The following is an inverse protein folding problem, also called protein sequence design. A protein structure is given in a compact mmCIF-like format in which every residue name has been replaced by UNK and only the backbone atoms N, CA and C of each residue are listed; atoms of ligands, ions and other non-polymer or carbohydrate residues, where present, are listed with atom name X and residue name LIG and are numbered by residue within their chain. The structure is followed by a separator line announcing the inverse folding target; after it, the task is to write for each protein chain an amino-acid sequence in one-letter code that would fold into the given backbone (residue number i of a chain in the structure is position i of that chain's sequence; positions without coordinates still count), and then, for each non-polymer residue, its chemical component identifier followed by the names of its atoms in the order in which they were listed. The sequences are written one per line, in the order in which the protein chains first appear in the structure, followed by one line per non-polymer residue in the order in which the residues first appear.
data_IF_116093957742
#
_entry.id   IF_116093957742
#
_cell.length_a   1.000
_cell.length_b   1.000
_cell.length_c   1.000
_cell.angle_alpha   90.00
_cell.angle_beta   90.00
_cell.angle_gamma   90.00
#
_symmetry.space_group_name_H-M   'P 1'
#
loop_
_entity.id
_entity.type
_entity.pdbx_description
1 polymer ?
#
# COMPACT_ATOMS: atom_id res chain seq x y z
N UNK A 1 15.98 -14.83 -12.91
CA UNK A 1 15.32 -16.02 -11.78
C UNK A 1 14.69 -15.44 -10.77
N UNK A 2 13.48 -15.51 -10.17
CA UNK A 2 12.89 -15.31 -9.05
C UNK A 2 13.67 -15.59 -7.54
N UNK A 3 13.14 -14.71 -6.65
CA UNK A 3 13.82 -15.09 -5.09
C UNK A 3 12.55 -16.41 -4.74
N UNK A 4 11.99 -16.35 -4.87
CA UNK A 4 10.85 -16.86 -4.34
C UNK A 4 9.94 -17.07 -5.67
N UNK A 5 9.35 -18.61 -6.06
CA UNK A 5 8.27 -18.53 -7.13
C UNK A 5 7.17 -18.17 -7.12
N UNK A 6 6.41 -17.86 -5.87
CA UNK A 6 4.94 -17.30 -5.28
C UNK A 6 5.40 -15.83 -6.03
N UNK A 7 6.36 -15.44 -6.02
CA UNK A 7 6.55 -13.92 -6.80
C UNK A 7 5.84 -14.17 -8.43
N UNK A 8 6.17 -15.32 -9.04
CA UNK A 8 4.92 -15.24 -10.46
C UNK A 8 3.82 -14.99 -10.07
N UNK A 9 2.86 -14.55 -9.16
CA UNK A 9 1.68 -14.09 -8.94
C UNK A 9 2.05 -12.58 -9.05
N UNK A 10 3.02 -11.72 -8.41
CA UNK A 10 3.15 -10.74 -8.60
C UNK A 10 3.28 -10.57 -10.66
N UNK A 11 4.06 -10.83 -10.82
CA UNK A 11 4.63 -10.94 -12.58
C UNK A 11 3.06 -10.83 -13.03
N UNK A 12 2.34 -11.87 -12.87
CA UNK A 12 0.68 -12.10 -13.38
C UNK A 12 0.17 -10.81 -13.18
N UNK A 13 0.33 -9.79 -12.33
CA UNK A 13 -0.32 -9.03 -11.88
C UNK A 13 0.17 -7.42 -12.79
N UNK A 14 1.73 -7.83 -12.71
CA UNK A 14 2.39 -6.40 -13.74
C UNK A 14 2.24 -6.82 -14.97
N UNK A 15 1.64 -8.49 -15.49
CA UNK A 15 1.73 -8.30 -16.95
C UNK A 15 0.32 -8.00 -17.06
N UNK A 16 -0.79 -8.33 -16.25
CA UNK A 16 -2.31 -8.56 -16.49
C UNK A 16 -2.97 -7.25 -16.83
N UNK A 17 -2.51 -6.45 -15.80
CA UNK A 17 -2.77 -4.98 -15.80
C UNK A 17 -3.06 -4.05 -17.15
N UNK A 18 -1.74 -4.12 -17.42
CA UNK A 18 -1.65 -3.41 -18.98
C UNK A 18 -1.94 -4.09 -20.16
N UNK A 19 -1.81 -5.02 -20.31
CA UNK A 19 -2.46 -6.04 -21.23
C UNK A 19 -4.65 -5.95 -20.95
N UNK A 20 -4.89 -5.48 -20.42
CA UNK A 20 -6.35 -5.43 -19.71
C UNK A 20 -7.01 -4.06 -20.29
N UNK A 21 -5.74 -3.23 -20.14
CA UNK A 21 -5.65 -1.38 -21.18
C UNK A 21 -5.95 -1.76 -21.70
N UNK A 22 -4.93 -2.06 -22.69
CA UNK A 22 -4.71 -2.50 -24.18
C UNK A 22 -5.78 -3.19 -24.85
N UNK A 23 -6.33 -3.97 -24.21
CA UNK A 23 -7.52 -5.09 -24.68
C UNK A 23 -8.63 -4.18 -25.05
N UNK A 24 -9.11 -3.26 -23.91
CA UNK A 24 -9.94 -2.45 -23.54
C UNK A 24 -9.82 -1.17 -24.62
N UNK A 25 -9.02 -0.23 -24.25
CA UNK A 25 -8.88 0.70 -25.38
C UNK A 25 -8.74 0.31 -26.87
N UNK A 26 -8.88 -1.24 -27.47
CA UNK A 26 -8.98 -1.15 -28.51
C UNK A 26 -10.17 -2.14 -29.25
N UNK A 27 -11.07 -2.66 -27.78
CA UNK A 27 -12.20 -2.98 -27.80
C UNK A 27 -13.01 -2.60 -27.34
N UNK A 28 -13.20 -1.35 -26.62
CA UNK A 28 -14.06 -1.01 -26.15
C UNK A 28 -14.01 -1.08 -24.71
N UNK A 29 -14.81 0.10 -23.42
CA UNK A 29 -14.90 -0.46 -22.14
C UNK A 29 -15.63 -1.42 -21.58
N UNK A 30 -15.09 -2.37 -21.29
CA UNK A 30 -16.12 -3.39 -20.92
C UNK A 30 -16.14 -3.63 -18.77
N UNK A 31 -17.45 -3.19 -18.40
CA UNK A 31 -17.16 -2.93 -17.22
C UNK A 31 -16.77 -4.13 -16.10
N UNK A 32 -17.22 -5.42 -16.54
CA UNK A 32 -16.56 -6.57 -15.56
C UNK A 32 -15.10 -6.48 -15.87
N UNK A 33 -14.15 -5.94 -16.77
CA UNK A 33 -12.90 -6.43 -17.26
C UNK A 33 -12.18 -4.64 -16.43
N UNK A 34 -13.29 -3.88 -16.38
CA UNK A 34 -12.61 -2.32 -15.56
C UNK A 34 -12.66 -3.02 -14.22
N UNK A 35 -13.96 -3.53 -13.82
CA UNK A 35 -13.69 -4.15 -12.45
C UNK A 35 -12.78 -4.68 -11.78
N UNK A 36 -12.30 -5.51 -12.75
CA UNK A 36 -11.18 -6.63 -12.24
C UNK A 36 -10.18 -5.46 -12.49
N UNK A 37 -9.78 -4.63 -13.16
CA UNK A 37 -9.22 -4.04 -13.34
C UNK A 37 -8.56 -3.19 -12.17
N UNK A 38 -9.86 -2.74 -11.36
CA UNK A 38 -9.95 -1.95 -10.15
C UNK A 38 -9.35 -3.17 -8.77
N UNK A 39 -9.63 -3.81 -8.88
CA UNK A 39 -9.09 -5.07 -7.98
C UNK A 39 -7.40 -5.25 -8.36
N UNK A 40 -6.68 -5.60 -9.15
CA UNK A 40 -5.46 -5.41 -9.86
C UNK A 40 -5.00 -4.15 -9.37
N UNK A 41 -5.91 -3.01 -9.95
CA UNK A 41 -4.67 -1.76 -9.36
C UNK A 41 -4.18 -1.37 -8.20
N UNK A 42 -5.57 -2.11 -7.08
CA UNK A 42 -4.58 -2.34 -5.43
C UNK A 42 -4.06 -3.44 -5.49
N UNK A 43 -3.62 -4.39 -5.94
CA UNK A 43 -2.54 -5.29 -6.04
C UNK A 43 -1.45 -4.81 -6.36
N UNK A 44 -1.12 -3.95 -7.45
CA UNK A 44 -0.10 -3.75 -8.22
C UNK A 44 0.92 -3.10 -6.83
N UNK A 45 -0.19 -1.99 -6.22
CA UNK A 45 0.17 -1.41 -4.95
C UNK A 45 0.88 -2.03 -4.03
N UNK A 46 0.19 -3.18 -3.36
CA UNK A 46 0.89 -3.96 -2.55
C UNK A 46 2.02 -5.04 -3.54
N UNK A 47 2.32 -5.05 -5.14
CA UNK A 47 3.19 -5.84 -5.31
C UNK A 47 4.33 -4.60 -5.45
N UNK A 48 3.99 -3.64 -5.36
CA UNK A 48 5.14 -2.27 -5.26
C UNK A 48 5.80 -2.53 -3.44
N UNK A 49 4.95 -2.38 -3.08
CA UNK A 49 4.96 -2.34 -1.60
C UNK A 49 6.21 -3.56 -1.48
N UNK A 50 5.59 -4.61 -1.72
CA UNK A 50 6.64 -6.00 -1.21
C UNK A 50 7.76 -6.09 -2.17
N UNK A 51 8.10 -5.23 -3.17
CA UNK A 51 9.04 -5.68 -4.25
C UNK A 51 9.97 -4.66 -3.36
N UNK A 52 9.57 -3.17 -2.67
CA UNK A 52 10.14 -2.29 -1.69
C UNK A 52 10.88 -3.35 -0.75
N UNK A 53 10.41 -3.92 -0.17
CA UNK A 53 10.64 -4.70 1.28
C UNK A 53 11.84 -5.59 0.67
N UNK A 54 11.28 -6.52 -0.07
CA UNK A 54 12.17 -8.25 -0.36
C UNK A 54 12.14 -7.81 -2.09
N UNK A 55 13.15 -7.92 -2.85
CA UNK A 55 13.54 -7.44 -4.29
C UNK A 55 13.06 -8.89 -4.67
N UNK A 56 12.00 -8.75 -5.74
CA UNK A 56 11.64 -9.92 -6.37
C UNK A 56 12.35 -10.90 -7.48
N UNK A 57 13.98 -10.51 -7.77
CA UNK A 57 14.38 -10.90 -8.56
C UNK A 57 16.13 -10.96 -8.03
N UNK A 58 16.64 -12.25 -8.51
CA UNK A 58 17.99 -12.11 -7.58
C UNK A 58 18.90 -11.31 -8.30
N UNK A 59 18.82 -11.00 -9.86
CA UNK A 59 19.88 -9.76 -10.31
C UNK A 59 18.91 -8.52 -9.95
N UNK A 60 20.36 -7.68 -10.21
CA UNK A 60 19.63 -6.29 -10.47
C UNK A 60 19.04 -5.71 -11.47
N UNK A 61 19.16 -5.94 -12.52
CA UNK A 61 18.85 -5.12 -13.79
C UNK A 61 17.44 -6.02 -13.75
N UNK A 62 16.85 -7.08 -13.50
CA UNK A 62 15.34 -7.26 -13.68
C UNK A 62 14.78 -6.53 -12.76
N UNK A 63 14.90 -6.42 -11.24
CA UNK A 63 14.87 -5.43 -10.05
C UNK A 63 14.56 -3.95 -10.63
N UNK A 64 15.26 -3.70 -11.18
CA UNK A 64 15.35 -2.05 -11.94
C UNK A 64 14.01 -2.25 -12.84
N UNK A 65 14.34 -3.35 -13.79
CA UNK A 65 13.33 -3.10 -14.91
C UNK A 65 11.91 -3.43 -14.30
N UNK A 66 11.68 -3.55 -13.38
CA UNK A 66 10.06 -3.95 -12.30
C UNK A 66 10.13 -2.80 -11.68
N UNK A 67 10.82 -1.89 -11.32
CA UNK A 67 10.88 -0.75 -10.88
C UNK A 67 10.17 0.40 -11.48
N UNK A 68 10.67 -0.07 -13.13
CA UNK A 68 10.47 1.28 -14.06
C UNK A 68 8.79 1.02 -14.48
N UNK A 69 8.69 -0.56 -14.81
CA UNK A 69 7.68 -1.20 -15.49
C UNK A 69 6.41 -0.70 -14.26
N UNK A 70 6.58 -1.15 -13.06
CA UNK A 70 6.05 -0.73 -11.73
C UNK A 70 5.54 0.69 -11.88
N UNK A 71 6.87 2.09 -12.07
CA UNK A 71 6.56 3.06 -12.15
C UNK A 71 5.46 4.05 -13.32
N UNK A 72 5.62 3.17 -14.46
CA UNK A 72 5.13 3.94 -15.78
C UNK A 72 3.42 3.16 -15.13
N UNK A 73 3.47 2.07 -14.96
CA UNK A 73 1.80 1.30 -14.45
C UNK A 73 1.07 2.29 -13.88
N UNK A 74 1.74 2.53 -12.63
CA UNK A 74 1.58 3.47 -11.28
C UNK A 74 1.42 4.65 -11.17
N UNK A 75 2.13 5.06 -12.24
CA UNK A 75 2.02 6.54 -12.57
C UNK A 75 2.68 7.64 -11.38
N UNK A 76 3.95 6.91 -10.96
CA UNK A 76 4.87 7.47 -9.20
C UNK A 76 6.18 6.53 -9.41
N UNK A 77 7.21 7.11 -9.35
CA UNK A 77 8.72 6.47 -9.13
C UNK A 77 8.72 5.69 -7.62
N UNK A 78 9.67 4.40 -8.52
CA UNK A 78 9.60 3.62 -7.23
C UNK A 78 9.94 4.01 -5.92
N UNK A 79 10.58 5.46 -6.27
CA UNK A 79 11.98 5.73 -4.94
C UNK A 79 10.74 5.72 -3.90
N UNK A 80 10.04 6.66 -4.47
CA UNK A 80 8.61 7.60 -3.13
C UNK A 80 8.86 6.28 -2.05
N UNK A 81 8.78 5.19 -1.96
CA UNK A 81 8.40 4.27 -0.34
C UNK A 81 9.38 4.46 0.83
N UNK A 82 11.11 4.62 -0.34
CA UNK A 82 12.18 4.55 0.64
C UNK A 82 12.04 5.68 2.09
N UNK A 83 11.81 7.05 1.53
CA UNK A 83 11.63 7.74 2.07
C UNK A 83 10.72 7.60 3.31
N UNK A 84 9.17 7.22 2.66
CA UNK A 84 8.09 7.20 3.66
C UNK A 84 7.49 6.21 3.96
N UNK A 85 7.73 5.29 3.57
CA UNK A 85 7.55 3.34 3.88
C UNK A 85 8.41 3.35 5.15
N UNK A 86 9.67 2.79 4.41
CA UNK A 86 10.79 2.04 4.89
C UNK A 86 11.41 3.53 5.93
N UNK A 87 11.80 3.98 5.37
CA UNK A 87 12.68 4.94 6.73
C UNK A 87 12.06 5.86 7.53
N UNK A 88 10.65 5.55 7.75
CA UNK A 88 9.53 6.18 8.28
C UNK A 88 8.55 5.54 8.97
N UNK A 89 7.27 5.17 8.09
CA UNK A 89 6.67 4.20 8.72
C UNK A 89 6.76 3.12 9.57
N UNK A 90 7.69 2.35 8.85
CA UNK A 90 8.18 1.25 9.48
C UNK A 90 9.12 1.36 10.54
N UNK A 91 9.86 2.41 10.42
CA UNK A 91 10.83 2.78 10.92
C UNK A 91 10.48 3.55 12.61
N UNK A 92 9.21 3.87 12.36
CA UNK A 92 8.38 4.78 13.91
C UNK A 92 7.32 3.78 14.05
N UNK A 93 6.74 3.21 13.32
CA UNK A 93 5.69 1.81 13.78
C UNK A 93 4.89 2.52 14.36
N UNK A 94 4.10 3.77 13.62
CA UNK A 94 2.65 4.10 13.92
C UNK A 94 2.94 4.95 15.26
N UNK A 95 4.27 5.28 15.61
CA UNK A 95 4.82 6.58 17.03
C UNK A 95 4.95 8.02 16.46
N UNK A 96 4.72 8.67 17.34
CA UNK A 96 4.78 9.90 17.60
C UNK A 96 5.87 10.50 16.53
N UNK A 97 7.03 9.95 16.22
CA UNK A 97 7.63 10.16 14.87
C UNK A 97 7.36 10.06 13.52
N UNK A 98 6.76 9.46 13.44
CA UNK A 98 5.92 8.40 12.11
C UNK A 98 4.95 9.91 11.45
N UNK A 99 5.83 10.27 10.57
CA UNK A 99 5.17 11.38 9.65
C UNK A 99 3.40 10.99 9.12
N UNK A 100 3.54 9.53 8.76
CA UNK A 100 2.26 9.01 8.00
C UNK A 100 1.27 8.61 9.27
N UNK A 101 1.62 8.94 10.47
CA UNK A 101 0.40 7.90 11.50
C UNK A 101 -0.87 9.14 11.18
N UNK A 102 -1.72 7.90 11.44
CA UNK A 102 -2.67 8.63 11.04
C UNK A 102 -3.53 9.40 12.28
N UNK A 103 -3.55 8.95 13.42
CA UNK A 103 -4.16 10.03 14.49
C UNK A 103 -3.35 11.68 14.04
N UNK A 104 -2.40 11.98 13.39
CA UNK A 104 -1.75 13.43 12.89
C UNK A 104 -2.98 14.40 12.33
N UNK A 105 -4.01 13.16 11.72
CA UNK A 105 -4.75 14.34 10.78
C UNK A 105 -6.13 14.64 11.76
N UNK A 106 -6.53 13.95 13.06
CA UNK A 106 -7.24 14.27 13.96
C UNK A 106 -8.19 12.75 13.69
N UNK A 107 -8.63 12.59 15.56
CA UNK A 107 -9.17 11.21 16.00
C UNK A 107 -8.12 10.22 15.42
N UNK A 108 -8.71 9.01 16.61
CA UNK A 108 -7.44 7.61 16.51
C UNK A 108 -8.27 6.92 16.45
N UNK A 109 -9.43 6.56 15.80
CA UNK A 109 -10.44 5.08 15.59
C UNK A 109 -10.70 4.77 13.84
N UNK A 110 -11.49 4.46 13.40
CA UNK A 110 -11.84 3.99 11.92
C UNK A 110 -12.77 4.91 12.15
N UNK A 111 -12.95 5.46 11.27
CA UNK A 111 -14.39 6.28 10.63
C UNK A 111 -14.24 6.88 9.23
N UNK A 112 -15.58 6.53 8.28
CA UNK A 112 -15.60 6.94 7.05
C UNK A 112 -15.22 8.15 6.22
N UNK A 113 -15.52 9.15 7.19
CA UNK A 113 -14.91 10.77 6.98
C UNK A 113 -13.51 10.25 6.99
N UNK A 114 -12.91 9.21 7.61
CA UNK A 114 -11.74 9.75 7.70
C UNK A 114 -10.82 8.66 7.17
N UNK A 115 -11.11 7.65 6.79
CA UNK A 115 -11.16 6.68 5.34
C UNK A 115 -11.08 7.26 3.83
N UNK A 116 -11.94 8.39 3.80
CA UNK A 116 -11.97 8.97 2.22
C UNK A 116 -11.15 10.18 2.70
N UNK A 117 -10.72 11.01 3.75
CA UNK A 117 -9.59 12.13 3.75
C UNK A 117 -8.23 11.54 3.92
N UNK A 118 -8.35 10.56 4.37
CA UNK A 118 -6.76 10.11 4.97
C UNK A 118 -5.73 9.61 3.83
N UNK A 119 -5.66 8.97 2.36
CA UNK A 119 -5.14 9.48 1.51
C UNK A 119 -5.19 10.97 0.85
N UNK A 120 -5.59 11.54 0.81
CA UNK A 120 -5.50 13.37 0.59
C UNK A 120 -4.42 13.84 1.82
N UNK A 121 -5.03 13.46 2.71
CA UNK A 121 -4.08 14.02 4.30
C UNK A 121 -2.72 13.80 4.04
N UNK A 122 -2.74 11.94 4.38
CA UNK A 122 -1.03 11.83 3.88
C UNK A 122 -0.39 12.39 2.40
N UNK A 123 -1.37 12.35 1.21
CA UNK A 123 -0.18 13.23 0.69
C UNK A 123 0.24 14.41 0.90
N UNK A 124 0.01 15.28 1.68
CA UNK A 124 0.41 16.68 2.19
C UNK A 124 1.79 15.98 2.92
N UNK A 125 1.84 15.45 3.08
CA UNK A 125 3.27 15.01 3.98
C UNK A 125 4.21 14.02 3.07
N UNK A 126 3.44 12.94 2.58
CA UNK A 126 4.66 12.34 1.66
C UNK A 126 4.81 13.53 0.38
N UNK A 127 4.45 14.11 -0.49
CA UNK A 127 5.04 14.72 -1.73
C UNK A 127 6.17 15.47 -1.19
N UNK A 128 6.11 16.32 0.06
CA UNK A 128 6.94 17.11 0.48
C UNK A 128 8.36 16.22 0.52
N UNK A 129 7.84 14.73 1.12
CA UNK A 129 9.12 14.06 1.76
C UNK A 129 9.85 13.87 0.73
N UNK A 130 8.69 12.98 -0.58
CA UNK A 130 9.52 12.79 -1.67
C UNK A 130 10.57 13.63 -2.07
N UNK A 131 10.13 14.94 -2.39
CA UNK A 131 10.29 15.94 -2.97
C UNK A 131 11.89 16.58 -2.38
N UNK A 132 11.60 16.74 -1.22
CA UNK A 132 13.37 16.37 -0.22
C UNK A 132 14.08 15.60 -0.28
N UNK A 133 13.83 14.37 -0.98
CA UNK A 133 14.51 13.22 -0.90
C UNK A 133 15.29 13.52 -2.36
N UNK A 134 14.72 13.54 -3.29
CA UNK A 134 16.01 14.12 -4.37
C UNK A 134 16.65 13.94 -5.02
N UNK A 135 16.91 14.96 -3.94
CA UNK A 135 18.47 15.69 -4.14
C UNK A 135 19.37 14.84 -3.37
N UNK A 136 19.13 14.20 -2.57
CA UNK A 136 19.84 13.48 -1.35
C UNK A 136 20.20 12.16 -2.39
N UNK A 137 19.56 11.53 -3.59
CA UNK A 137 20.05 10.57 -3.93
C UNK A 137 20.74 11.00 -5.26
N UNK A 138 20.37 12.39 -5.81
CA UNK A 138 21.21 12.78 -6.73
C UNK A 138 22.34 12.83 -6.33
N UNK A 139 22.91 13.60 -5.18
CA UNK A 139 24.03 13.61 -4.75
C UNK A 139 24.99 12.27 -4.29
N UNK A 140 24.45 11.25 -4.91
CA UNK A 140 25.16 9.99 -4.62
C UNK A 140 25.01 8.94 -6.27
N UNK A 141 25.04 10.18 -7.12
CA UNK A 141 24.78 9.51 -8.14
C UNK A 141 23.70 8.60 -8.70
N UNK A 142 22.26 8.49 -8.05
CA UNK A 142 21.28 7.92 -8.98
C UNK A 142 20.55 8.80 -9.16
N UNK A 143 20.60 8.75 -10.34
CA UNK A 143 19.10 9.57 -11.28
C UNK A 143 18.54 9.27 -12.00
N UNK A 144 18.09 7.30 -11.32
CA UNK A 144 17.07 6.93 -11.58
C UNK A 144 15.47 7.30 -11.42
N UNK A 145 15.19 7.84 -10.58
CA UNK A 145 13.93 8.50 -10.53
C UNK A 145 13.85 9.26 -11.43
N UNK A 146 14.95 10.14 -12.49
CA UNK A 146 14.22 11.19 -13.19
C UNK A 146 14.40 10.13 -14.24
N UNK A 147 14.31 9.24 -14.38
CA UNK A 147 13.99 8.13 -15.98
C UNK A 147 12.45 7.91 -15.70
N UNK A 148 12.51 7.35 -14.44
CA UNK A 148 11.18 6.83 -14.03
C UNK A 148 10.05 7.66 -14.30
N UNK A 149 10.16 8.98 -13.67
CA UNK A 149 9.38 10.22 -13.82
C UNK A 149 9.02 10.82 -15.19
N UNK A 150 10.09 10.85 -16.15
CA UNK A 150 9.98 11.00 -17.71
C UNK A 150 9.21 9.80 -18.45
N UNK A 151 9.79 8.65 -17.79
CA UNK A 151 8.87 7.87 -18.51
C UNK A 151 7.44 7.71 -18.24
N UNK A 152 7.22 8.08 -17.50
CA UNK A 152 5.49 7.95 -16.67
C UNK A 152 5.09 9.29 -17.61
N UNK A 153 5.84 10.21 -18.12
CA UNK A 153 5.38 11.82 -18.41
C UNK A 153 5.55 11.26 -20.03
N UNK A 154 6.17 11.05 -20.81
CA UNK A 154 5.97 10.38 -21.96
C UNK A 154 5.05 9.15 -22.64
N UNK A 155 4.90 8.20 -21.66
CA UNK A 155 3.52 7.15 -21.70
C UNK A 155 2.58 7.70 -21.17
N UNK A 156 2.29 8.72 -20.26
CA UNK A 156 0.78 9.18 -20.46
C UNK A 156 0.75 10.20 -21.33
N UNK A 157 1.64 11.33 -21.58
CA UNK A 157 1.68 12.04 -22.96
C UNK A 157 0.79 11.28 -24.52
N UNK A 158 1.55 10.16 -24.20
CA UNK A 158 1.58 9.58 -26.22
C UNK A 158 0.02 8.72 -25.85
N UNK A 159 -0.40 8.05 -24.80
CA UNK A 159 -1.97 7.71 -24.40
C UNK A 159 -2.68 8.62 -24.18
N UNK A 160 -2.51 10.15 -24.14
CA UNK A 160 -3.29 11.34 -23.89
C UNK A 160 -3.45 12.00 -25.27
N UNK A 161 -2.76 12.02 -25.96
CA UNK A 161 -2.26 12.51 -27.12
C UNK A 161 -2.88 11.84 -28.59
N UNK A 162 -3.28 10.36 -28.06
CA UNK A 162 -4.21 8.88 -28.78
C UNK A 162 -5.70 9.53 -28.70
N UNK A 163 -5.77 9.33 -27.42
CA UNK A 163 -7.28 9.45 -26.48
C UNK A 163 -7.48 9.93 -25.05
N UNK A 164 -7.55 10.99 -24.56
CA UNK A 164 -7.38 11.62 -23.47
C UNK A 164 -8.66 11.23 -22.41
N UNK A 165 -9.99 10.41 -23.03
CA UNK A 165 -10.71 10.31 -22.36
C UNK A 165 -10.27 8.68 -21.91
N UNK A 166 -10.14 8.01 -23.30
CA UNK A 166 -9.54 6.28 -22.56
C UNK A 166 -8.21 6.78 -21.71
N UNK A 167 -7.34 7.58 -21.73
CA UNK A 167 -6.46 7.63 -21.12
C UNK A 167 -6.83 8.06 -19.36
N UNK A 168 -7.76 8.47 -19.39
CA UNK A 168 -8.15 8.99 -17.89
C UNK A 168 -9.37 8.13 -17.35
N UNK A 169 -10.06 7.13 -17.93
CA UNK A 169 -11.14 6.00 -17.90
C UNK A 169 -10.10 5.08 -17.32
N UNK A 170 -8.89 4.35 -18.20
CA UNK A 170 -8.99 3.07 -18.07
C UNK A 170 -7.35 3.21 -17.32
N UNK A 171 -6.45 4.16 -17.54
CA UNK A 171 -5.00 4.90 -16.93
C UNK A 171 -5.59 5.33 -15.64
N UNK A 172 -5.88 6.33 -15.63
CA UNK A 172 -5.84 7.73 -14.50
C UNK A 172 -6.82 7.28 -13.16
N UNK A 173 -8.05 6.90 -13.46
CA UNK A 173 -8.97 5.91 -12.53
C UNK A 173 -8.70 5.22 -11.71
N UNK A 174 -8.08 3.95 -11.96
CA UNK A 174 -7.81 3.00 -11.94
C UNK A 174 -6.50 3.33 -10.72
N UNK A 175 -5.83 4.31 -11.21
CA UNK A 175 -4.30 4.35 -10.47
C UNK A 175 -4.64 5.21 -9.09
N UNK A 176 -5.61 6.47 -9.41
CA UNK A 176 -5.89 6.82 -8.25
C UNK A 176 -7.04 5.93 -7.41
N UNK A 177 -7.61 4.83 -7.75
CA UNK A 177 -8.07 4.38 -6.83
C UNK A 177 -7.13 3.10 -6.19
N UNK A 178 -6.50 2.69 -7.05
CA UNK A 178 -5.15 1.79 -6.07
C UNK A 178 -4.56 2.61 -5.32
N UNK A 179 -3.73 3.80 -5.28
CA UNK A 179 -3.28 4.85 -4.25
C UNK A 179 -4.30 4.90 -3.54
N UNK A 180 -5.54 5.36 -3.24
CA UNK A 180 -6.27 5.65 -2.08
C UNK A 180 -6.46 4.15 -1.64
N UNK A 181 -6.64 3.07 -2.19
CA UNK A 181 -6.52 1.94 -1.30
C UNK A 181 -5.68 1.67 -0.32
N UNK A 182 -3.98 1.90 -1.42
CA UNK A 182 -3.29 1.70 -0.51
C UNK A 182 -3.44 2.50 0.46
N UNK A 183 -3.16 3.68 0.56
CA UNK A 183 -3.28 4.99 2.14
C UNK A 183 -4.27 4.66 2.93
N UNK A 184 -5.37 4.20 2.40
CA UNK A 184 -7.04 4.16 3.42
C UNK A 184 -6.84 2.59 3.85
N UNK A 185 -5.90 1.62 3.06
CA UNK A 185 -5.55 0.34 4.04
C UNK A 185 -4.69 0.80 5.24
N UNK A 186 -3.93 1.48 5.08
CA UNK A 186 -2.93 1.73 6.10
C UNK A 186 -3.76 2.64 7.46
N UNK A 187 -4.76 3.27 6.81
CA UNK A 187 -5.92 3.77 8.02
C UNK A 187 -6.25 2.67 8.70
N UNK A 188 -7.23 2.38 7.60
CA UNK A 188 -7.88 0.70 8.40
C UNK A 188 -7.20 0.07 9.08
N UNK A 189 -6.12 0.27 9.12
CA UNK A 189 -4.89 -1.10 10.08
C UNK A 189 -4.64 -0.77 11.21
N UNK A 190 -4.46 0.83 10.99
CA UNK A 190 -3.61 0.92 12.16
C UNK A 190 -4.00 2.37 13.05
N UNK A 191 -5.36 2.93 12.36
CA UNK A 191 -6.54 3.92 12.88
C UNK A 191 -6.75 2.70 14.45
N UNK A 192 -6.65 3.74 15.30
CA UNK A 192 -7.03 3.05 16.79
C UNK A 192 -5.88 1.75 17.35
N UNK A 193 -5.62 1.59 16.97
CA UNK A 193 -4.38 0.93 17.19
C UNK A 193 -3.50 1.40 17.90
N UNK A 194 -2.63 0.87 19.01
CA UNK A 194 -1.70 1.56 20.26
C UNK A 194 -0.21 2.02 18.80
N UNK A 195 0.45 3.46 19.21
CA UNK A 195 1.50 3.34 19.24
C UNK A 195 2.41 2.84 19.27
N UNK A 196 3.28 2.46 17.77
CA UNK A 196 4.40 0.53 18.16
C UNK A 196 5.50 1.42 18.36
N UNK A 197 6.10 2.61 18.55
CA UNK A 197 7.40 3.17 18.92
C UNK A 197 7.11 4.69 19.94
N UNK A 198 8.24 5.11 20.39
CA UNK A 198 8.06 6.34 21.53
C UNK A 198 7.74 6.55 22.45
N UNK A 199 7.32 7.65 23.40
CA UNK A 199 6.88 7.60 24.59
C UNK A 199 5.34 7.11 24.85
N UNK A 200 4.46 7.06 23.78
CA UNK A 200 3.09 6.71 23.61
C UNK A 200 3.07 5.06 23.49
N UNK A 201 4.58 4.33 23.08
CA UNK A 201 4.03 2.66 23.32
C UNK A 201 4.34 2.08 24.38
N UNK A 202 3.48 0.85 24.63
CA UNK A 202 3.38 0.87 25.90
C UNK A 202 5.02 -0.52 26.35
N UNK A 203 5.65 -0.67 27.32
CA UNK A 203 6.41 -1.81 27.79
C UNK A 203 6.26 -3.01 27.45
N UNK A 204 5.17 -3.43 26.26
CA UNK A 204 4.95 -4.58 25.17
C UNK A 204 4.23 -4.11 24.59
N UNK A 205 4.73 -4.43 23.04
CA UNK A 205 4.33 -4.90 21.73
C UNK A 205 4.95 -4.15 20.26
N UNK A 206 5.17 -5.18 19.72
CA UNK A 206 5.32 -3.93 18.33
C UNK A 206 4.11 -5.00 17.86
N UNK A 207 3.39 -5.83 18.17
CA UNK A 207 2.37 -6.44 17.05
C UNK A 207 0.65 -5.91 17.29
N UNK A 208 0.93 -5.15 18.34
CA UNK A 208 -1.10 -3.87 18.64
C UNK A 208 -0.97 -3.04 18.17
N UNK A 209 0.39 -2.23 17.17
CA UNK A 209 0.24 -1.51 16.75
C UNK A 209 -0.72 -1.44 14.91
N UNK A 210 -0.77 -2.13 15.15
CA UNK A 210 -2.31 -2.30 13.93
C UNK A 210 -2.73 -3.21 13.86
N UNK A 211 -3.81 -3.37 13.05
CA UNK A 211 -5.00 -4.40 12.95
C UNK A 211 -4.74 -5.24 11.85
N UNK A 212 -4.89 -6.49 11.64
CA UNK A 212 -4.87 -8.00 10.84
C UNK A 212 -6.44 -7.63 9.86
N UNK A 213 -6.21 -8.29 8.82
CA UNK A 213 -7.53 -8.55 8.34
C UNK A 213 -6.92 -10.80 7.70
N UNK A 214 -7.61 -11.52 7.99
CA UNK A 214 -7.04 -12.76 7.79
C UNK A 214 -7.97 -13.65 6.60
N UNK A 215 -8.88 -13.16 6.34
CA UNK A 215 -9.62 -13.66 5.60
C UNK A 215 -9.37 -13.69 3.68
N UNK A 216 -10.60 -13.73 2.96
CA UNK A 216 -9.87 -13.92 1.59
C UNK A 216 -8.94 -12.55 0.69
N UNK A 217 -9.00 -11.44 1.30
CA UNK A 217 -8.24 -10.97 1.01
C UNK A 217 -6.43 -11.25 0.40
N UNK A 218 -6.03 -11.65 1.23
CA UNK A 218 -4.63 -12.74 1.19
C UNK A 218 -4.52 -13.28 0.09
N UNK A 219 -5.77 -13.99 -0.72
CA UNK A 219 -5.32 -14.45 -1.82
C UNK A 219 -5.15 -13.78 -2.58
N UNK A 220 -5.96 -12.54 -2.57
CA UNK A 220 -5.60 -11.61 -4.04
C UNK A 220 -4.65 -10.53 -3.79
N UNK A 221 -4.43 -10.09 -2.68
CA UNK A 221 -3.30 -9.16 -2.47
C UNK A 221 -2.32 -9.23 -1.49
N UNK A 222 -1.42 -10.52 -2.01
CA UNK A 222 -0.35 -11.15 -1.66
C UNK A 222 -0.25 -11.29 0.12
N UNK A 223 -1.15 -11.80 0.68
CA UNK A 223 -1.03 -11.96 1.95
C UNK A 223 -1.23 -10.54 3.24
N UNK A 224 -1.20 -9.26 2.59
CA UNK A 224 -0.96 -7.91 2.99
C UNK A 224 -1.86 -7.41 4.10
N UNK A 225 -2.66 -8.83 4.65
CA UNK A 225 -4.04 -8.60 5.69
C UNK A 225 -3.32 -8.89 6.67
N UNK A 226 -1.99 -9.87 6.91
CA UNK A 226 -1.35 -10.09 8.21
C UNK A 226 -0.46 -8.47 8.08
N UNK A 227 -1.03 -7.89 9.19
CA UNK A 227 -0.05 -6.21 9.06
C UNK A 227 1.14 -6.46 9.77
N UNK A 228 0.61 -6.72 11.06
CA UNK A 228 1.39 -7.12 12.29
C UNK A 228 2.58 -7.70 12.29
N UNK A 229 2.35 -9.01 11.72
CA UNK A 229 3.59 -9.69 11.12
C UNK A 229 4.45 -9.31 10.15
N UNK A 230 4.25 -8.22 9.53
CA UNK A 230 4.67 -7.93 8.32
C UNK A 230 5.23 -6.46 9.00
N UNK A 231 4.67 -5.76 9.79
CA UNK A 231 5.63 -5.17 10.67
C UNK A 231 6.86 -5.85 11.63
N UNK A 232 6.23 -6.85 12.15
CA UNK A 232 7.30 -7.11 13.14
C UNK A 232 8.38 -8.07 12.23
N UNK A 233 8.60 -8.27 11.17
CA UNK A 233 9.89 -8.62 10.06
C UNK A 233 9.15 -8.15 8.23
N UNK A 234 9.51 -7.01 8.01
CA UNK A 234 8.90 -6.33 6.78
C UNK A 234 10.28 -6.73 5.89
N UNK A 235 10.78 -7.86 5.72
CA UNK A 235 11.64 -8.29 4.96
C UNK A 235 11.49 -9.59 4.38
N UNK A 236 10.76 -10.49 5.45
CA UNK A 236 10.26 -11.49 5.22
C UNK A 236 9.69 -11.77 3.49
N UNK A 237 9.28 -12.98 2.91
CA UNK A 237 8.69 -12.65 1.98
C UNK A 237 7.31 -12.99 2.31
N UNK A 238 5.86 -12.52 1.50
CA UNK A 238 4.75 -12.53 2.04
C UNK A 238 4.07 -13.37 1.86
N UNK A 239 4.60 -14.52 1.33
CA UNK A 239 4.06 -16.00 1.45
C UNK A 239 4.65 -16.36 2.69
N UNK A 240 5.05 -15.93 3.05
CA UNK A 240 5.31 -16.44 5.21
C UNK A 240 4.86 -15.81 5.58
N UNK A 241 3.91 -14.95 5.62
CA UNK A 241 3.28 -13.73 6.81
C UNK A 241 2.30 -14.75 7.75
N UNK A 242 1.42 -15.23 6.66
CA UNK A 242 0.54 -16.30 7.63
C UNK A 242 0.83 -17.21 8.53
N UNK A 243 1.94 -17.52 8.37
CA UNK A 243 2.75 -18.63 8.96
C UNK A 243 3.28 -18.03 10.19
N UNK A 244 4.50 -16.85 9.83
CA UNK A 244 4.52 -15.66 11.07
C UNK A 244 3.49 -15.04 11.97
N UNK A 245 1.92 -15.04 11.25
CA UNK A 245 0.90 -14.00 12.10
C UNK A 245 0.81 -15.54 13.09
N UNK A 246 0.78 -16.66 12.88
CA UNK A 246 0.55 -17.47 13.63
C UNK A 246 1.28 -17.49 15.01
N UNK A 247 2.67 -18.05 14.41
CA UNK A 247 3.46 -18.04 15.72
C UNK A 247 3.39 -17.21 16.81
N UNK A 248 3.15 -15.87 15.57
CA UNK A 248 2.95 -14.33 16.67
C UNK A 248 1.25 -14.17 17.49
N UNK A 249 0.31 -15.21 16.95
CA UNK A 249 -0.91 -14.60 17.29
C UNK A 249 -0.97 -14.54 19.07
N UNK A 250 -0.49 -15.12 20.01
CA UNK A 250 -0.37 -15.21 21.36
C UNK A 250 -0.12 -13.25 21.30
N UNK A 251 0.85 -12.90 20.73
CA UNK A 251 1.28 -11.31 21.32
C UNK A 251 -0.14 -10.33 20.61
N UNK A 252 -0.60 -10.61 19.95
CA UNK A 252 -2.07 -9.95 19.10
C UNK A 252 -3.27 -9.96 20.17
N UNK A 253 -3.87 -8.62 20.30
CA UNK A 253 -5.10 -8.56 20.64
C UNK A 253 -6.29 -9.10 20.03
N UNK A 254 -7.39 -9.35 20.53
CA UNK A 254 -8.30 -10.26 19.90
C UNK A 254 -8.90 -9.18 18.73
N UNK A 255 -9.30 -8.21 19.25
CA UNK A 255 -10.10 -6.64 18.91
C UNK A 255 -9.20 -6.36 17.50
N UNK A 256 -7.81 -6.20 17.33
CA UNK A 256 -6.73 -6.19 16.12
C UNK A 256 -6.70 -7.28 15.31
N UNK A 257 -7.64 -8.60 14.93
CA UNK A 257 -7.71 -10.04 14.41
C UNK A 257 -9.13 -9.61 13.53
N UNK A 258 -8.99 -9.44 12.89
CA UNK A 258 -10.67 -9.52 11.90
C UNK A 258 -10.20 -10.50 10.54
N UNK A 259 -11.84 -11.44 10.59
CA UNK A 259 -11.86 -12.39 9.47
C UNK A 259 -11.73 -11.94 8.12
N UNK A 260 -12.57 -10.94 7.80
CA UNK A 260 -12.94 -9.32 6.85
C UNK A 260 -12.59 -8.76 6.77
N UNK A 261 -11.91 -7.98 5.99
CA UNK A 261 -12.05 -6.38 5.76
C UNK A 261 -13.37 -5.70 5.12
N UNK A 262 -13.99 -6.63 4.32
CA UNK A 262 -15.35 -5.71 3.96
C UNK A 262 -16.28 -5.89 5.07
N UNK A 263 -16.42 -6.97 5.37
CA UNK A 263 -16.94 -7.02 6.56
C UNK A 263 -16.85 -5.54 8.09
N UNK A 264 -15.35 -5.57 8.18
CA UNK A 264 -15.40 -4.64 9.25
C UNK A 264 -15.79 -3.18 8.49
N UNK A 265 -14.97 -2.64 6.97
CA UNK A 265 -15.26 -1.67 6.54
C UNK A 265 -16.70 -1.39 6.58
N UNK A 266 -18.10 -2.56 6.73
CA UNK A 266 -19.74 -2.40 6.46
C UNK A 266 -19.90 -1.53 8.04
N UNK A 267 -19.26 -2.59 8.94
CA UNK A 267 -19.59 -2.51 10.70
C UNK A 267 -18.53 -0.97 11.01
N UNK A 268 -17.97 -0.67 10.55
CA UNK A 268 -16.96 0.42 10.80
C UNK A 268 -17.14 1.56 10.54
N UNK A 269 -17.09 1.28 9.53
CA UNK A 269 -17.47 2.62 8.16
C UNK A 269 -18.71 3.00 7.64
N UNK A 270 -19.85 2.28 7.22
CA UNK A 270 -21.35 2.44 7.33
C UNK A 270 -22.17 2.23 8.07
N UNK A 271 -21.91 1.65 9.00
CA UNK A 271 -22.77 1.49 10.31
C UNK A 271 -22.56 2.11 11.47
N UNK A 272 -20.89 2.25 11.77
CA UNK A 272 -20.64 2.57 12.94
C UNK A 272 -20.63 3.80 13.93
N UNK A 273 -21.87 4.63 13.14
CA UNK A 273 -21.87 6.19 14.15
C UNK A 273 -23.09 5.18 15.08
N UNK A 274 -23.05 4.10 15.58
CA UNK A 274 -24.40 3.69 16.33
C UNK A 274 -23.39 2.88 17.98
N UNK A 275 -22.27 3.06 17.76
CA UNK A 275 -21.66 2.42 19.22
C UNK A 275 -19.90 2.87 18.84
N UNK A 276 -19.36 2.87 20.54
CA UNK A 276 -18.53 3.52 20.77
C UNK A 276 -17.59 2.11 20.41
N UNK A 277 -16.74 2.91 19.60
CA UNK A 277 -15.54 2.38 18.16
C UNK A 277 -14.37 2.32 19.41
N UNK A 278 -14.02 0.85 19.65
CA UNK A 278 -12.78 0.45 20.31
C UNK A 278 -11.27 0.86 19.90
N UNK A 279 -10.91 1.79 20.63
CA UNK A 279 -9.42 2.70 20.96
C UNK A 279 -8.73 1.86 21.87
N UNK A 280 -7.01 1.85 21.54
CA UNK A 280 -6.36 1.47 22.81
C UNK A 280 -6.17 2.15 24.14
N UNK A 281 -6.63 3.68 23.78
CA UNK A 281 -7.15 4.40 25.02
C UNK A 281 -8.25 4.35 25.80
N UNK A 282 -9.28 3.05 25.45
CA UNK A 282 -10.13 2.98 25.81
C UNK A 282 -10.31 1.26 26.81
N UNK A 283 -8.74 0.85 26.69
CA UNK A 283 -8.31 -0.32 27.74
C UNK A 283 -7.07 0.09 28.07
N UNK A 284 -6.31 1.04 28.64
CA UNK A 284 -5.62 1.45 29.77
C UNK A 284 -5.90 1.48 30.87
#
# INVERSE_FOLDING_TARGET
MLVRMADLQSVIYIVAYPSLIAYQWLNGIQWPLFALMLILSVGLSVVQHNHTHLRMWKNKPMNRGTDWVLSIIQGVPSFVFFPSHIGNHHKHNHGPEDETRTYRFGGHHNHIIGYLLHPIQALSVLVPKMVRHIPKRWKKGDYWPFIEAFSIVIVSGFLISIDAYLWFVLVAVPQFHGVHWLLGANYLQHAGARPGAGVEAGDDTPYDSSRNFTGFVNLIWFNIGYHSAHHGAPREHWADLPKLHQEHRHLMLNWLVERSLGMYFVRTLCLGGLGRQKTYQQRG
#
